data_IF_295870970749
#
_entry.id   IF_295870970749
#
_cell.length_a   1.000
_cell.length_b   1.000
_cell.length_c   1.000
_cell.angle_alpha   90.00
_cell.angle_beta   90.00
_cell.angle_gamma   90.00
#
_symmetry.space_group_name_H-M   'P 1'
#
loop_
_entity.id
_entity.type
_entity.pdbx_description
1 polymer ?
#
# COMPACT_ATOMS: atom_id res chain seq x y z
N UNK A 1 -18.00 -13.91 -10.69
CA UNK A 1 -16.55 -12.77 -11.22
C UNK A 1 -15.52 -13.08 -9.77
N UNK A 2 -14.68 -13.20 -9.88
CA UNK A 2 -13.75 -13.40 -9.05
C UNK A 2 -13.25 -11.79 -8.53
N UNK A 3 -13.65 -11.47 -7.50
CA UNK A 3 -12.76 -10.21 -7.15
C UNK A 3 -11.31 -10.45 -7.19
N UNK A 4 -10.67 -9.00 -7.98
CA UNK A 4 -10.00 -8.69 -8.63
C UNK A 4 -8.98 -8.07 -7.09
N UNK A 5 -7.95 -8.28 -6.69
CA UNK A 5 -7.12 -7.11 -5.57
C UNK A 5 -6.80 -6.10 -6.39
N UNK A 6 -6.89 -4.68 -5.96
CA UNK A 6 -6.68 -3.66 -6.86
C UNK A 6 -6.06 -2.87 -5.51
N UNK A 7 -5.28 -1.84 -6.44
CA UNK A 7 -5.02 -0.12 -5.66
C UNK A 7 -5.38 0.57 -6.21
N UNK A 8 -6.29 2.06 -6.12
CA UNK A 8 -6.50 2.89 -6.69
C UNK A 8 -5.84 3.92 -5.69
N UNK A 9 -5.64 5.22 -6.50
CA UNK A 9 -5.03 6.11 -6.55
C UNK A 9 -5.77 7.94 -6.98
N UNK A 10 -6.62 8.45 -5.91
CA UNK A 10 -7.62 9.10 -6.41
C UNK A 10 -6.83 10.27 -7.18
N UNK A 11 -7.73 10.45 -8.71
CA UNK A 11 -7.74 11.83 -9.33
C UNK A 11 -6.31 11.18 -10.41
N UNK A 12 -5.92 10.03 -10.49
CA UNK A 12 -4.91 9.47 -11.16
C UNK A 12 -5.72 9.14 -12.38
N UNK A 13 -4.78 8.60 -13.72
CA UNK A 13 -5.28 8.65 -15.23
C UNK A 13 -5.84 7.61 -15.37
N UNK A 14 -5.82 6.76 -14.19
CA UNK A 14 -6.78 4.82 -14.15
C UNK A 14 -7.36 5.15 -13.19
N UNK A 15 -8.76 5.49 -13.22
CA UNK A 15 -9.89 5.45 -11.98
C UNK A 15 -10.62 4.25 -11.53
N UNK A 16 -10.26 3.28 -12.48
CA UNK A 16 -10.14 1.83 -12.60
C UNK A 16 -9.22 0.94 -11.42
N UNK A 17 -8.40 1.80 -10.96
CA UNK A 17 -7.26 1.42 -10.38
C UNK A 17 -6.55 0.26 -10.90
N UNK A 18 -5.19 -0.01 -9.93
CA UNK A 18 -4.53 -0.78 -10.64
C UNK A 18 -4.13 -2.54 -10.08
N UNK A 19 -4.31 -3.60 -10.77
CA UNK A 19 -4.17 -4.98 -10.37
C UNK A 19 -2.63 -4.88 -9.36
N UNK A 20 -3.24 -5.50 -8.42
CA UNK A 20 -2.18 -6.23 -7.43
C UNK A 20 -1.21 -7.61 -8.33
N UNK A 21 -0.04 -7.15 -8.21
CA UNK A 21 0.57 -8.27 -9.11
C UNK A 21 1.32 -9.24 -7.60
N UNK A 22 1.57 -8.72 -6.50
CA UNK A 22 2.15 -9.14 -5.69
C UNK A 22 1.65 -8.23 -4.15
N UNK A 23 1.29 -9.26 -3.60
CA UNK A 23 0.73 -9.09 -1.92
C UNK A 23 1.34 -10.10 -0.67
N UNK A 24 2.03 -9.83 -0.16
CA UNK A 24 2.84 -10.30 1.22
C UNK A 24 2.17 -9.65 2.41
N UNK A 25 2.12 -10.65 2.92
CA UNK A 25 1.72 -10.23 4.45
C UNK A 25 2.66 -11.18 5.88
N UNK A 26 4.06 -10.67 6.07
CA UNK A 26 4.56 -11.24 6.98
C UNK A 26 3.89 -11.16 8.56
N UNK A 27 4.58 -11.48 9.90
CA UNK A 27 4.94 -11.82 11.33
C UNK A 27 5.72 -11.80 11.95
N UNK A 28 6.22 -10.70 12.41
CA UNK A 28 7.48 -11.47 13.58
C UNK A 28 7.30 -11.61 14.67
N UNK A 29 7.83 -11.77 16.16
CA UNK A 29 8.07 -11.43 17.29
C UNK A 29 8.88 -10.30 17.38
N UNK A 30 8.09 -9.12 18.14
CA UNK A 30 9.54 -8.53 18.66
C UNK A 30 9.23 -8.20 20.38
N UNK A 31 9.99 -7.91 20.88
CA UNK A 31 9.87 -7.47 22.65
C UNK A 31 8.44 -8.01 23.06
N UNK A 32 8.07 -9.37 22.85
CA UNK A 32 7.02 -10.03 23.16
C UNK A 32 5.48 -9.64 22.39
N UNK A 33 5.78 -8.93 21.78
CA UNK A 33 4.86 -8.29 20.67
C UNK A 33 4.68 -8.99 19.35
N UNK A 34 3.80 -8.85 18.69
CA UNK A 34 3.02 -9.40 17.29
C UNK A 34 3.84 -8.05 16.54
N UNK A 35 4.61 -8.28 15.56
CA UNK A 35 4.30 -7.21 14.29
C UNK A 35 3.97 -7.84 12.89
N UNK A 36 3.15 -6.61 12.11
CA UNK A 36 3.15 -7.53 11.14
C UNK A 36 4.06 -6.35 10.09
N UNK A 37 4.57 -7.02 8.60
CA UNK A 37 4.98 -6.07 7.53
C UNK A 37 3.96 -7.03 6.73
N UNK A 38 4.04 -5.73 5.62
CA UNK A 38 2.91 -5.84 4.14
C UNK A 38 4.27 -5.16 3.20
N UNK A 39 3.63 -5.83 1.94
CA UNK A 39 4.58 -5.87 1.08
C UNK A 39 3.01 -5.59 -0.51
N UNK A 40 3.58 -4.98 -0.96
CA UNK A 40 2.46 -4.52 -2.01
C UNK A 40 2.86 -4.37 -3.22
N UNK A 41 3.18 -4.77 -4.42
CA UNK A 41 3.25 -4.38 -5.62
C UNK A 41 2.34 -4.53 -6.54
N UNK A 42 1.92 -3.21 -7.55
CA UNK A 42 0.88 -3.29 -8.50
C UNK A 42 1.39 -4.01 -9.90
N UNK A 43 0.73 -4.32 -10.50
CA UNK A 43 0.64 -4.79 -12.07
C UNK A 43 1.55 -3.38 -12.82
N UNK A 44 1.90 -2.99 -13.93
CA UNK A 44 2.34 -2.24 -14.80
C UNK A 44 1.12 -1.46 -14.55
N UNK A 45 1.20 0.18 -14.35
CA UNK A 45 -0.04 0.81 -14.75
C UNK A 45 -0.86 0.89 -16.07
N UNK A 46 -0.15 0.32 -17.27
CA UNK A 46 -0.43 0.21 -18.50
C UNK A 46 -0.71 -0.91 -18.95
N UNK A 47 -0.89 -2.46 -17.73
CA UNK A 47 -1.26 -3.47 -18.00
C UNK A 47 -2.76 -4.13 -18.58
N UNK A 48 -3.72 -3.35 -18.69
CA UNK A 48 -4.88 -3.49 -18.33
C UNK A 48 -5.66 -2.06 -19.60
N UNK A 49 -5.11 -1.25 -19.46
CA UNK A 49 -5.48 0.06 -20.36
C UNK A 49 -4.29 1.27 -20.58
N UNK A 50 -3.78 0.83 -21.83
CA UNK A 50 -2.66 2.12 -21.96
C UNK A 50 -3.68 3.42 -22.36
N UNK A 51 -2.86 4.44 -22.36
CA UNK A 51 -2.92 5.62 -22.35
C UNK A 51 -2.45 6.27 -23.27
N UNK A 52 -2.88 6.38 -24.81
CA UNK A 52 -2.08 6.97 -26.15
C UNK A 52 -1.60 8.49 -25.60
N UNK A 53 -0.82 9.27 -25.52
CA UNK A 53 -0.83 10.71 -26.00
C UNK A 53 -0.01 10.53 -27.12
N UNK A 54 -0.88 11.76 -27.86
CA UNK A 54 0.19 12.24 -28.69
C UNK A 54 1.85 12.31 -28.73
N UNK A 55 2.33 11.83 -29.60
CA UNK A 55 3.88 11.82 -29.30
C UNK A 55 4.46 13.26 -29.59
N UNK A 56 4.08 13.53 -30.39
CA UNK A 56 4.31 15.44 -31.29
C UNK A 56 3.60 16.33 -29.97
N UNK A 57 2.82 16.03 -29.48
CA UNK A 57 2.02 17.15 -28.61
C UNK A 57 2.42 17.07 -27.06
N UNK A 58 3.41 18.27 -26.73
CA UNK A 58 3.35 18.76 -25.40
C UNK A 58 2.06 18.35 -24.44
N UNK A 59 1.37 17.92 -23.80
CA UNK A 59 0.17 17.85 -23.41
C UNK A 59 1.01 18.89 -21.76
N UNK A 60 0.15 19.71 -21.67
CA UNK A 60 0.17 20.49 -20.44
C UNK A 60 -0.50 20.10 -19.05
N UNK A 61 0.04 19.26 -18.18
CA UNK A 61 -0.95 18.49 -16.78
C UNK A 61 -0.67 19.57 -16.53
N UNK A 62 -1.63 19.54 -15.54
CA UNK A 62 -1.67 20.16 -14.21
C UNK A 62 -0.27 20.15 -13.11
N UNK A 63 -0.01 18.67 -12.71
CA UNK A 63 0.98 18.35 -12.47
C UNK A 63 1.20 16.77 -12.58
N UNK A 64 2.41 16.03 -12.05
CA UNK A 64 2.89 14.42 -12.46
C UNK A 64 1.72 14.00 -12.31
N UNK A 65 0.93 14.39 -10.89
CA UNK A 65 -0.47 13.43 -10.40
C UNK A 65 -1.28 13.29 -11.83
N UNK A 66 -1.20 14.05 -12.32
CA UNK A 66 -2.64 13.64 -13.54
C UNK A 66 -1.85 13.01 -14.76
N UNK A 67 -0.55 13.47 -15.27
CA UNK A 67 -0.11 13.19 -16.44
C UNK A 67 0.53 11.40 -16.70
N UNK A 68 -0.06 10.91 -17.55
CA UNK A 68 -0.29 9.25 -17.24
C UNK A 68 1.86 8.96 -18.02
N UNK A 69 1.94 9.56 -18.87
CA UNK A 69 3.57 9.58 -19.75
C UNK A 69 4.36 9.44 -18.20
N UNK A 70 4.52 10.07 -16.95
CA UNK A 70 4.87 10.22 -15.85
C UNK A 70 4.81 9.14 -15.06
N UNK A 71 3.43 8.66 -14.90
CA UNK A 71 2.69 7.32 -14.57
C UNK A 71 3.99 5.66 -14.84
N UNK A 72 3.35 6.03 -16.38
CA UNK A 72 4.78 4.71 -17.13
C UNK A 72 5.76 5.02 -17.17
N UNK A 73 6.57 6.18 -17.07
CA UNK A 73 7.79 6.04 -17.10
C UNK A 73 8.66 5.41 -15.71
N UNK A 74 7.60 5.42 -14.60
CA UNK A 74 7.74 4.68 -13.17
C UNK A 74 7.31 3.08 -13.30
N UNK A 75 6.72 2.36 -14.18
CA UNK A 75 6.37 1.45 -14.38
C UNK A 75 4.69 1.17 -13.60
N UNK A 76 5.44 0.67 -12.30
CA UNK A 76 4.39 0.09 -11.02
C UNK A 76 4.46 1.00 -9.60
N UNK A 77 3.30 0.92 -8.68
CA UNK A 77 3.59 0.84 -7.57
C UNK A 77 4.38 -0.33 -6.61
N UNK A 78 4.82 0.09 -5.96
CA UNK A 78 5.43 -0.71 -4.53
C UNK A 78 5.41 -0.09 -3.38
N UNK A 79 4.70 -0.55 -2.68
CA UNK A 79 4.23 -0.05 -1.45
C UNK A 79 5.12 -0.79 -0.20
N UNK A 80 5.97 -1.03 1.02
CA UNK A 80 6.41 -2.15 1.67
C UNK A 80 6.76 -1.04 3.36
N UNK A 81 7.24 -2.32 4.03
CA UNK A 81 7.23 -1.70 4.88
C UNK A 81 9.02 -2.81 5.01
N UNK A 82 8.91 -3.40 3.99
CA UNK A 82 10.23 -4.16 3.88
C UNK A 82 11.43 -4.23 3.05
N UNK A 83 10.23 -3.84 1.81
CA UNK A 83 11.19 -3.70 0.52
C UNK A 83 12.54 -2.54 0.95
N UNK A 84 12.31 -1.39 1.10
CA UNK A 84 13.38 -0.21 1.73
C UNK A 84 13.29 0.03 3.41
N UNK A 85 14.81 0.40 3.70
CA UNK A 85 14.55 0.50 4.93
C UNK A 85 15.10 -0.50 6.02
N UNK A 86 14.57 -0.84 7.05
CA UNK A 86 15.22 -1.59 8.30
C UNK A 86 14.06 -2.36 8.80
N UNK A 87 13.11 -2.17 7.92
CA UNK A 87 12.17 -3.22 7.88
C UNK A 87 10.81 -2.98 9.72
N UNK A 88 10.37 -1.68 9.56
CA UNK A 88 9.70 -1.24 10.94
C UNK A 88 8.57 -2.39 11.13
N UNK A 89 7.90 -2.16 9.86
CA UNK A 89 6.00 -2.79 10.40
C UNK A 89 5.68 -2.26 11.26
N UNK A 90 4.89 -2.71 11.47
CA UNK A 90 3.89 -2.12 13.27
C UNK A 90 3.26 -3.74 14.14
N UNK A 91 3.08 -2.64 15.01
CA UNK A 91 2.73 -3.75 16.31
C UNK A 91 1.37 -3.68 16.29
N UNK A 92 0.42 -5.04 16.64
CA UNK A 92 -0.64 -5.65 16.29
C UNK A 92 -1.19 -6.06 18.01
N UNK A 93 -0.39 -6.97 18.61
CA UNK A 93 -0.94 -7.63 19.56
C UNK A 93 0.35 -8.04 20.93
N UNK A 94 0.53 -8.50 22.13
CA UNK A 94 0.64 -9.55 22.52
C UNK A 94 0.74 -10.88 22.08
N UNK A 95 2.03 -11.65 22.09
CA UNK A 95 2.43 -12.83 21.22
C UNK A 95 1.29 -13.97 21.73
N UNK A 96 1.19 -13.47 23.50
CA UNK A 96 -0.26 -14.63 24.11
C UNK A 96 -1.69 -14.62 23.36
N UNK A 97 -1.82 -13.30 23.09
CA UNK A 97 -3.27 -13.12 22.27
C UNK A 97 -3.46 -13.26 21.27
N UNK A 98 -2.53 -13.47 20.42
CA UNK A 98 -2.25 -13.68 18.86
C UNK A 98 -3.36 -14.24 18.13
N UNK A 99 -4.66 -14.88 17.30
CA UNK A 99 -5.23 -15.23 17.45
C UNK A 99 -6.01 -15.44 15.84
N UNK A 100 -6.36 -16.05 14.76
CA UNK A 100 -6.93 -15.73 13.82
C UNK A 100 -8.70 -14.79 14.11
N UNK A 101 -9.19 -15.23 15.32
CA UNK A 101 -10.07 -14.21 15.59
C UNK A 101 -10.00 -12.92 16.49
N UNK A 102 -8.70 -12.84 17.12
CA UNK A 102 -7.87 -11.67 17.48
C UNK A 102 -8.31 -10.50 16.39
N UNK A 103 -7.76 -11.10 15.13
CA UNK A 103 -7.47 -10.40 13.55
C UNK A 103 -8.61 -10.04 13.05
N UNK A 104 -9.56 -10.60 13.50
CA UNK A 104 -10.91 -10.48 12.62
C UNK A 104 -11.71 -9.32 13.55
N UNK A 105 -12.23 -8.08 12.11
CA UNK A 105 -12.49 -6.94 12.25
C UNK A 105 -11.62 -5.72 12.37
N UNK A 106 -10.28 -6.41 13.18
CA UNK A 106 -9.19 -5.37 13.61
C UNK A 106 -8.79 -4.39 12.76
N UNK A 107 -8.83 -3.14 13.27
CA UNK A 107 -8.19 -2.04 12.29
C UNK A 107 -6.73 -1.06 13.27
N UNK A 108 -5.91 -1.29 12.17
CA UNK A 108 -4.73 -0.44 12.72
C UNK A 108 -4.27 0.65 11.73
N UNK A 109 -4.38 1.82 12.72
CA UNK A 109 -3.79 2.77 12.38
C UNK A 109 -1.97 3.14 12.25
N UNK A 110 -1.79 3.12 11.24
CA UNK A 110 0.11 3.87 11.34
C UNK A 110 0.49 5.13 10.92
N UNK A 111 1.36 5.72 11.13
CA UNK A 111 1.63 7.07 10.91
C UNK A 111 1.02 7.25 10.85
N UNK A 112 0.03 7.77 12.52
CA UNK A 112 -1.12 9.00 12.29
C UNK A 112 -0.49 9.79 13.91
N UNK A 113 -0.12 10.43 13.94
CA UNK A 113 0.24 11.66 12.86
C UNK A 113 1.70 10.73 12.52
N UNK A 114 1.80 11.19 10.91
CA UNK A 114 2.85 10.75 10.70
C UNK A 114 4.28 11.36 11.35
N UNK A 115 5.32 10.80 11.62
CA UNK A 115 6.50 11.13 11.40
C UNK A 115 7.18 12.37 10.97
N UNK A 116 8.20 13.33 11.66
CA UNK A 116 8.41 14.62 10.78
C UNK A 116 9.43 14.75 9.94
N UNK A 117 10.28 12.93 9.99
CA UNK A 117 10.96 12.39 9.05
C UNK A 117 10.43 11.47 8.16
N UNK A 118 10.33 11.51 6.85
CA UNK A 118 9.73 10.69 5.91
C UNK A 118 10.48 9.68 6.05
N UNK A 119 11.87 9.53 5.98
CA UNK A 119 12.42 7.87 5.80
C UNK A 119 12.44 7.35 7.67
N UNK A 120 11.34 7.80 7.96
CA UNK A 120 10.62 7.38 9.51
C UNK A 120 9.72 6.22 9.31
N UNK A 121 9.00 6.51 8.17
CA UNK A 121 7.31 6.07 7.88
C UNK A 121 7.80 3.96 8.43
N UNK A 122 6.49 3.93 8.78
CA UNK A 122 6.19 2.69 8.55
C UNK A 122 6.20 1.86 7.31
N UNK A 123 5.88 2.46 6.61
CA UNK A 123 5.85 1.87 4.82
C UNK A 123 6.60 3.08 4.05
N UNK A 124 7.29 2.59 3.12
CA UNK A 124 7.92 3.49 2.00
C UNK A 124 7.35 3.05 0.90
N UNK A 125 7.38 3.91 -0.09
CA UNK A 125 6.58 3.77 -1.48
C UNK A 125 6.96 4.18 -2.61
N UNK A 126 7.36 3.32 -3.40
CA UNK A 126 7.81 3.50 -4.87
C UNK A 126 6.27 3.77 -5.99
N UNK A 127 6.12 5.33 -6.34
CA UNK A 127 4.93 5.28 -7.22
C UNK A 127 5.29 6.05 -8.44
N UNK A 128 5.88 7.14 -8.32
CA UNK A 128 6.47 8.33 -9.48
C UNK A 128 7.97 8.58 -9.36
N UNK A 129 8.39 7.76 -8.56
CA UNK A 129 9.92 8.11 -7.83
C UNK A 129 10.08 7.55 -6.48
N UNK A 130 10.74 7.83 -5.45
CA UNK A 130 10.90 7.76 -4.51
C UNK A 130 10.10 8.68 -3.33
N UNK A 131 8.81 8.29 -3.15
CA UNK A 131 7.36 9.07 -2.57
C UNK A 131 7.85 8.57 -0.60
N UNK A 132 6.60 9.72 -0.61
CA UNK A 132 6.48 9.29 1.24
C UNK A 132 4.82 8.80 1.14
N UNK A 133 4.42 7.55 2.20
CA UNK A 133 3.52 7.20 2.07
C UNK A 133 3.07 7.26 3.89
N UNK A 134 1.78 7.62 4.71
CA UNK A 134 1.56 7.62 5.92
C UNK A 134 0.07 7.56 6.07
N UNK A 135 -0.41 8.31 7.40
CA UNK A 135 -1.91 8.05 7.85
C UNK A 135 -2.60 7.05 7.49
N UNK A 136 -1.55 5.67 7.41
CA UNK A 136 -2.36 4.23 7.28
C UNK A 136 -3.46 4.19 8.02
N UNK A 137 -4.64 3.48 7.20
CA UNK A 137 -5.78 2.46 8.33
C UNK A 137 -6.09 1.20 7.54
N UNK A 138 -5.59 0.23 8.22
CA UNK A 138 -5.81 -1.57 7.35
C UNK A 138 -6.35 -1.75 8.51
N UNK A 139 -7.56 -2.65 7.99
CA UNK A 139 -8.74 -3.12 8.23
C UNK A 139 -8.60 -4.78 7.60
N UNK A 140 -9.00 -5.45 8.71
CA UNK A 140 -8.54 -7.24 8.40
C UNK A 140 -9.92 -8.08 8.70
N UNK A 141 -10.31 -8.13 7.88
CA UNK A 141 -11.95 -8.85 8.16
C UNK A 141 -11.88 -10.15 7.64
N UNK A 142 -12.43 -11.24 8.77
CA UNK A 142 -11.63 -12.37 8.42
C UNK A 142 -13.26 -13.53 7.56
N UNK A 143 -12.49 -13.88 6.16
CA UNK A 143 -13.97 -14.65 5.79
C UNK A 143 -14.00 -15.67 6.51
N UNK A 144 -15.24 -15.72 6.71
CA UNK A 144 -15.96 -16.99 8.05
C UNK A 144 -15.87 -18.52 7.31
N UNK A 145 -15.65 -18.98 8.62
CA UNK A 145 -14.30 -20.51 8.46
C UNK A 145 -13.85 -20.86 7.85
N UNK A 146 -12.70 -19.75 7.66
CA UNK A 146 -11.29 -19.96 7.27
C UNK A 146 -10.38 -19.60 8.25
N UNK A 147 -9.04 -19.47 7.52
CA UNK A 147 -7.96 -18.86 8.23
C UNK A 147 -7.30 -17.61 7.36
N UNK A 148 -7.96 -16.93 6.37
CA UNK A 148 -8.41 -15.98 5.76
C UNK A 148 -9.11 -14.66 5.65
N UNK A 149 -8.61 -13.97 4.59
CA UNK A 149 -8.89 -12.46 5.31
C UNK A 149 -8.95 -11.59 3.85
N UNK A 150 -10.18 -10.79 3.85
CA UNK A 150 -9.92 -9.60 3.21
C UNK A 150 -9.31 -8.29 3.88
N UNK A 151 -8.10 -7.80 3.07
CA UNK A 151 -7.73 -6.55 3.62
C UNK A 151 -7.99 -5.38 2.83
N UNK A 152 -8.63 -4.06 4.07
CA UNK A 152 -8.89 -2.78 3.42
C UNK A 152 -7.31 -2.11 3.98
N UNK A 153 -6.70 -1.53 2.93
CA UNK A 153 -5.62 -0.75 3.30
C UNK A 153 -5.91 0.90 2.25
N UNK A 154 -5.86 1.75 3.48
CA UNK A 154 -5.65 3.02 2.88
C UNK A 154 -4.78 3.96 3.58
N UNK A 155 -4.76 4.63 2.67
CA UNK A 155 -3.35 5.96 3.35
C UNK A 155 -3.17 7.27 2.29
N UNK A 156 -2.43 7.91 2.91
CA UNK A 156 -1.97 9.32 2.14
C UNK A 156 -0.66 9.26 1.60
N UNK A 157 -0.38 9.97 0.71
CA UNK A 157 1.04 9.93 -0.37
C UNK A 157 1.44 11.79 -0.58
N UNK A 158 2.57 11.78 -0.42
CA UNK A 158 3.56 12.84 -0.91
C UNK A 158 4.27 13.08 -2.37
N UNK A 159 3.96 14.04 -2.25
CA UNK A 159 5.22 13.76 -3.95
C UNK A 159 6.71 13.71 -3.77
N UNK A 160 7.25 13.26 -2.88
CA UNK A 160 8.25 13.42 -1.73
C UNK A 160 9.92 13.70 -3.27
N UNK A 161 9.70 12.97 -4.01
CA UNK A 161 10.58 12.79 -5.08
C UNK A 161 10.17 14.26 -5.94
N UNK A 162 9.25 14.95 -6.03
CA UNK A 162 9.43 16.42 -6.10
C UNK A 162 10.05 17.32 -5.52
N UNK A 163 10.23 16.81 -4.01
CA UNK A 163 10.53 17.84 -3.00
C UNK A 163 9.13 18.49 -2.57
N UNK A 164 7.75 17.77 -2.71
CA UNK A 164 6.57 18.21 -1.68
C UNK A 164 6.46 16.86 -1.05
N UNK A 165 6.78 17.76 0.24
CA UNK A 165 5.95 16.67 1.23
C UNK A 165 5.16 16.96 1.76
N UNK A 166 3.72 16.94 1.61
CA UNK A 166 2.67 17.52 1.97
C UNK A 166 2.19 15.81 1.68
N UNK A 167 1.13 15.59 2.54
CA UNK A 167 0.51 13.72 2.35
C UNK A 167 -0.88 13.99 1.43
N UNK A 168 -1.08 15.02 0.62
CA UNK A 168 -2.17 15.56 -0.05
C UNK A 168 -3.07 14.23 -0.82
N UNK A 169 -2.53 13.21 -1.62
CA UNK A 169 -3.22 12.34 -2.51
C UNK A 169 -4.04 11.09 -1.91
N UNK A 170 -4.63 10.12 -1.92
CA UNK A 170 -5.01 9.47 -1.26
C UNK A 170 -5.13 7.91 -2.04
N UNK A 171 -5.13 7.00 -1.17
CA UNK A 171 -4.79 5.45 -2.01
C UNK A 171 -5.75 4.64 -0.95
N UNK A 172 -6.19 3.78 -1.72
CA UNK A 172 -7.00 2.64 -1.09
C UNK A 172 -6.55 1.08 -2.26
N UNK A 173 -6.51 0.37 -1.27
CA UNK A 173 -6.75 -1.08 -1.58
C UNK A 173 -7.43 -1.90 -1.37
N UNK A 174 -7.69 -3.02 -1.84
CA UNK A 174 -8.18 -3.99 -1.60
C UNK A 174 -8.07 -5.60 -1.65
N UNK A 175 -7.17 -6.32 -0.82
CA UNK A 175 -6.97 -7.45 -0.76
C UNK A 175 -8.13 -8.56 -0.39
N UNK A 176 -8.25 -9.55 -1.40
CA UNK A 176 -9.12 -10.70 -1.28
C UNK A 176 -8.11 -12.41 -0.74
N UNK A 177 -9.06 -12.61 0.16
CA UNK A 177 -8.66 -14.40 0.10
C UNK A 177 -7.39 -14.32 0.23
N UNK A 178 -6.86 -13.31 1.30
CA UNK A 178 -5.34 -13.40 2.06
C UNK A 178 -4.99 -14.48 2.83
N UNK A 179 -4.48 -15.13 3.26
CA UNK A 179 -3.75 -16.26 4.06
C UNK A 179 -3.36 -15.38 4.94
N UNK A 180 -3.42 -15.47 6.07
CA UNK A 180 -3.11 -14.79 7.59
C UNK A 180 -1.71 -15.24 7.89
N UNK A 181 -0.61 -14.90 8.21
CA UNK A 181 0.64 -15.21 8.62
C UNK A 181 0.84 -15.99 9.50
N UNK A 182 1.55 -16.75 9.45
CA UNK A 182 2.52 -17.73 10.60
C UNK A 182 3.27 -17.00 11.77
N UNK A 183 2.79 -17.34 13.35
CA UNK A 183 4.33 -16.80 13.95
C UNK A 183 4.70 -17.86 14.09
N UNK A 184 6.13 -17.80 13.87
CA UNK A 184 7.51 -18.78 14.29
C UNK A 184 6.84 -19.40 15.68
N UNK A 185 6.86 -20.60 15.85
CA UNK A 185 7.02 -21.41 17.53
C UNK A 185 8.08 -21.12 18.28
#
# INVERSE_FOLDING_TARGET
MTLQDRIHFTGNPWPEGHPIAEFRWTASVRDGMVWFDLHLRSADYDAEREIDEPEDEEIDYPSDWEAPNVWNNYHRCTLSSTNWGDGNGFAVCPVSDFSPARIDGLEVRVDEPPPEDTEDNAFHIYLLGHDAAAHHRIRFDRIAGTDRFSIAWTGKIALAYTGDYEYKYDFAAHLHDVQAPRIPA
#
